data_IF_480561166607
#
_entry.id   IF_480561166607
#
_cell.length_a   1.000
_cell.length_b   1.000
_cell.length_c   1.000
_cell.angle_alpha   90.00
_cell.angle_beta   90.00
_cell.angle_gamma   90.00
#
_symmetry.space_group_name_H-M   'P 1'
#
loop_
_entity.id
_entity.type
_entity.pdbx_description
1 polymer ?
#
# COMPACT_ATOMS: atom_id res chain seq x y z
N UNK A 1 -20.55 -16.64 -5.46
CA UNK A 1 -20.66 -18.00 -6.58
C UNK A 1 -19.21 -19.06 -5.74
N UNK A 2 -20.07 -20.22 -5.96
CA UNK A 2 -18.68 -21.05 -5.30
C UNK A 2 -17.92 -21.07 -6.84
N UNK A 3 -17.00 -21.48 -6.49
CA UNK A 3 -15.73 -21.73 -7.27
C UNK A 3 -15.80 -23.01 -8.00
N UNK A 4 -16.81 -23.61 -8.89
CA UNK A 4 -16.83 -24.66 -9.61
C UNK A 4 -15.46 -25.27 -10.26
N UNK A 5 -14.42 -25.49 -9.52
CA UNK A 5 -13.06 -25.32 -10.24
C UNK A 5 -12.33 -26.59 -9.06
N UNK A 6 -11.66 -27.58 -10.25
CA UNK A 6 -10.38 -28.83 -9.67
C UNK A 6 -9.19 -28.59 -10.07
N UNK A 7 -8.44 -28.69 -8.96
CA UNK A 7 -7.29 -28.72 -9.08
C UNK A 7 -6.54 -30.14 -9.25
N UNK A 8 -5.78 -30.31 -10.26
CA UNK A 8 -5.51 -31.77 -10.94
C UNK A 8 -3.63 -31.90 -10.88
N UNK A 9 -3.13 -32.35 -9.31
CA UNK A 9 -1.49 -32.10 -9.26
C UNK A 9 -0.73 -32.87 -10.62
N UNK A 10 -1.47 -33.61 -11.23
CA UNK A 10 -0.47 -34.26 -12.02
C UNK A 10 -1.30 -34.70 -13.55
N UNK A 11 -1.21 -33.90 -14.96
CA UNK A 11 -1.51 -34.58 -16.05
C UNK A 11 -0.69 -35.50 -17.22
N UNK A 12 -1.10 -36.41 -17.25
CA UNK A 12 -0.09 -36.89 -18.39
C UNK A 12 0.03 -36.94 -19.90
N UNK A 13 0.10 -36.00 -21.10
CA UNK A 13 -0.08 -35.85 -21.99
C UNK A 13 -1.22 -36.01 -22.78
N UNK A 14 -2.08 -35.63 -21.83
CA UNK A 14 -4.11 -35.46 -21.87
C UNK A 14 -4.33 -34.14 -22.02
N UNK A 15 -4.89 -34.21 -23.72
CA UNK A 15 -5.45 -32.55 -24.17
C UNK A 15 -6.42 -32.53 -23.52
N UNK A 16 -7.23 -31.22 -23.46
CA UNK A 16 -8.10 -30.05 -22.84
C UNK A 16 -9.50 -31.13 -23.35
N UNK A 17 -9.43 -31.40 -24.66
CA UNK A 17 -10.82 -31.96 -24.95
C UNK A 17 -11.00 -33.30 -24.01
N UNK A 18 -9.69 -33.64 -23.92
CA UNK A 18 -10.14 -35.25 -23.48
C UNK A 18 -10.25 -35.02 -21.73
N UNK A 19 -9.85 -34.24 -20.81
CA UNK A 19 -9.98 -33.72 -19.90
C UNK A 19 -11.60 -33.13 -19.79
N UNK A 20 -11.99 -32.63 -20.53
CA UNK A 20 -13.28 -32.58 -20.45
C UNK A 20 -14.54 -33.24 -21.09
N UNK A 21 -13.82 -34.42 -21.86
CA UNK A 21 -14.66 -35.42 -21.95
C UNK A 21 -14.92 -36.17 -21.09
N UNK A 22 -13.80 -36.64 -19.94
CA UNK A 22 -13.34 -37.61 -19.06
C UNK A 22 -14.33 -36.81 -17.91
N UNK A 23 -14.59 -35.57 -18.23
CA UNK A 23 -15.96 -35.29 -16.49
C UNK A 23 -17.06 -35.68 -17.08
N UNK A 24 -16.73 -34.85 -18.60
CA UNK A 24 -18.67 -35.14 -19.28
C UNK A 24 -18.69 -36.72 -19.08
N UNK A 25 -18.61 -37.68 -19.56
CA UNK A 25 -18.71 -39.66 -19.52
C UNK A 25 -18.66 -39.97 -17.79
N UNK A 26 -18.21 -38.69 -17.23
CA UNK A 26 -17.99 -39.89 -15.74
C UNK A 26 -18.94 -38.89 -14.91
N UNK A 27 -20.54 -37.97 -15.78
CA UNK A 27 -21.24 -37.21 -15.08
C UNK A 27 -20.92 -36.29 -14.09
N UNK A 28 -19.40 -36.07 -14.08
CA UNK A 28 -19.05 -34.96 -12.83
C UNK A 28 -19.48 -33.35 -12.85
N UNK A 29 -19.60 -33.03 -14.49
CA UNK A 29 -19.82 -31.67 -15.08
C UNK A 29 -19.39 -31.36 -16.54
N UNK A 30 -19.93 -30.11 -16.90
CA UNK A 30 -19.57 -29.76 -17.95
C UNK A 30 -18.40 -28.55 -18.00
N UNK A 31 -17.38 -28.69 -18.60
CA UNK A 31 -15.94 -28.21 -18.19
C UNK A 31 -15.72 -26.75 -19.73
N UNK A 32 -16.03 -25.79 -19.06
CA UNK A 32 -15.79 -24.63 -19.34
C UNK A 32 -14.35 -24.62 -19.96
N UNK A 33 -13.12 -24.56 -19.58
CA UNK A 33 -12.31 -24.59 -19.85
C UNK A 33 -11.12 -25.23 -19.17
N UNK A 34 -9.50 -25.45 -19.44
CA UNK A 34 -8.63 -25.83 -18.72
C UNK A 34 -7.49 -25.72 -18.55
N UNK A 35 -7.37 -24.96 -17.71
CA UNK A 35 -5.96 -23.79 -17.74
C UNK A 35 -4.55 -24.93 -17.41
N UNK A 36 -3.84 -25.52 -18.03
CA UNK A 36 -2.40 -26.44 -18.28
C UNK A 36 -1.23 -25.03 -17.80
N UNK A 37 -0.68 -25.56 -16.81
CA UNK A 37 0.75 -25.02 -16.38
C UNK A 37 1.73 -26.14 -15.93
N UNK A 38 2.50 -25.84 -15.46
CA UNK A 38 4.22 -26.88 -15.13
C UNK A 38 4.40 -26.34 -13.21
N UNK A 39 4.38 -27.19 -12.88
CA UNK A 39 4.59 -26.89 -10.89
C UNK A 39 6.45 -26.87 -10.90
N UNK A 40 7.11 -26.27 -9.70
CA UNK A 40 8.02 -26.30 -9.52
C UNK A 40 9.30 -27.30 -9.63
N UNK A 41 8.21 -28.52 -9.68
CA UNK A 41 9.11 -29.42 -10.15
C UNK A 41 8.97 -30.06 -11.19
N UNK A 42 8.22 -28.88 -12.61
CA UNK A 42 8.08 -29.41 -13.91
C UNK A 42 7.25 -30.54 -14.34
N UNK A 43 6.60 -30.83 -13.40
CA UNK A 43 5.32 -31.88 -13.62
C UNK A 43 4.08 -30.78 -14.17
N UNK A 44 3.20 -31.31 -15.31
CA UNK A 44 2.36 -31.23 -15.83
C UNK A 44 1.20 -31.13 -15.16
N UNK A 45 0.36 -30.32 -14.72
CA UNK A 45 -0.78 -29.71 -13.35
C UNK A 45 -2.33 -29.20 -14.49
N UNK A 46 -2.94 -29.42 -14.27
CA UNK A 46 -4.01 -28.52 -14.23
C UNK A 46 -5.38 -27.60 -13.78
N UNK A 47 -6.07 -26.52 -13.82
CA UNK A 47 -7.04 -26.41 -13.27
C UNK A 47 -8.02 -26.73 -14.41
N UNK A 48 -9.31 -27.15 -13.69
CA UNK A 48 -10.29 -27.68 -14.86
C UNK A 48 -11.44 -26.33 -13.79
N UNK A 49 -12.02 -25.57 -15.12
CA UNK A 49 -12.92 -24.81 -14.47
C UNK A 49 -14.35 -25.36 -14.84
N UNK A 50 -15.41 -25.61 -14.35
CA UNK A 50 -16.47 -26.12 -14.90
C UNK A 50 -17.97 -24.59 -15.03
N UNK A 51 -18.32 -25.11 -16.29
CA UNK A 51 -20.05 -24.21 -16.85
C UNK A 51 -20.67 -24.64 -15.81
N UNK A 52 -20.78 -25.89 -15.19
CA UNK A 52 -22.40 -26.61 -14.73
C UNK A 52 -21.22 -27.83 -13.85
N UNK A 53 -21.57 -27.99 -12.58
CA UNK A 53 -21.09 -29.28 -12.04
C UNK A 53 -23.00 -29.76 -12.05
N UNK A 54 -22.74 -31.22 -12.09
CA UNK A 54 -23.96 -32.07 -12.15
C UNK A 54 -24.42 -32.37 -10.54
N UNK A 55 -25.65 -32.34 -10.49
CA UNK A 55 -26.06 -32.62 -8.60
C UNK A 55 -26.36 -33.99 -9.00
N UNK A 56 -25.12 -34.93 -8.62
CA UNK A 56 -25.36 -35.81 -8.22
C UNK A 56 -24.64 -36.94 -7.20
N UNK A 57 -24.91 -38.05 -6.97
CA UNK A 57 -24.24 -38.61 -5.61
C UNK A 57 -22.95 -38.51 -5.87
N UNK A 58 -22.31 -39.01 -7.01
CA UNK A 58 -20.79 -38.70 -7.31
C UNK A 58 -20.11 -37.52 -6.83
N UNK A 59 -20.25 -36.92 -8.05
CA UNK A 59 -20.26 -35.12 -7.44
C UNK A 59 -20.45 -34.89 -5.87
N UNK A 60 -21.30 -35.00 -5.28
CA UNK A 60 -21.77 -34.71 -3.84
C UNK A 60 -20.39 -35.31 -3.10
N UNK A 61 -20.03 -36.80 -3.51
CA UNK A 61 -19.04 -37.71 -3.14
C UNK A 61 -17.69 -37.22 -2.92
N UNK A 62 -17.49 -36.63 -4.54
CA UNK A 62 -15.85 -36.05 -4.68
C UNK A 62 -16.02 -34.91 -4.02
N UNK A 63 -16.95 -33.84 -3.73
CA UNK A 63 -17.31 -32.52 -3.24
C UNK A 63 -16.52 -32.44 -1.30
N UNK A 64 -17.22 -33.64 -0.83
CA UNK A 64 -17.28 -34.16 0.65
C UNK A 64 -16.01 -34.73 0.95
N UNK A 65 -15.36 -35.15 0.28
CA UNK A 65 -14.02 -36.22 -0.01
C UNK A 65 -12.86 -34.82 -0.03
N UNK A 66 -13.20 -34.08 -0.93
CA UNK A 66 -12.03 -33.06 -1.06
C UNK A 66 -12.11 -32.44 0.08
N UNK A 67 -13.43 -31.53 1.15
CA UNK A 67 -13.62 -31.15 1.87
C UNK A 67 -13.03 -31.62 3.07
N UNK A 68 -13.19 -33.26 3.28
CA UNK A 68 -13.08 -34.09 4.86
C UNK A 68 -11.53 -34.29 4.38
N UNK A 69 -10.66 -34.57 3.23
CA UNK A 69 -9.19 -35.19 3.22
C UNK A 69 -8.46 -34.53 2.35
N UNK A 70 -8.99 -33.29 1.51
CA UNK A 70 -7.86 -32.44 0.72
C UNK A 70 -7.94 -32.60 -0.49
N UNK A 71 -7.84 -33.92 -0.39
CA UNK A 71 -8.39 -34.37 -1.81
C UNK A 71 -9.34 -35.94 -2.43
N UNK A 72 -9.16 -36.29 -3.20
CA UNK A 72 -10.63 -37.20 -3.95
C UNK A 72 -10.03 -38.01 -5.14
N UNK A 73 -9.76 -39.18 -4.98
CA UNK A 73 -9.24 -39.88 -6.17
C UNK A 73 -10.64 -40.52 -6.95
N UNK A 74 -10.58 -39.61 -8.07
CA UNK A 74 -11.61 -39.74 -9.43
C UNK A 74 -10.96 -40.70 -10.38
N UNK A 75 -11.24 -41.80 -10.42
CA UNK A 75 -11.14 -42.86 -11.52
C UNK A 75 -11.73 -42.67 -12.77
N UNK A 76 -11.03 -42.72 -14.07
CA UNK A 76 -12.19 -42.75 -14.89
C UNK A 76 -11.95 -43.95 -16.19
N UNK A 77 -10.94 -44.59 -15.66
CA UNK A 77 -10.64 -46.04 -16.10
C UNK A 77 -10.24 -46.94 -14.84
N UNK A 78 -10.28 -47.72 -15.23
CA UNK A 78 -9.69 -49.61 -14.60
C UNK A 78 -8.64 -48.96 -14.16
N UNK A 79 -7.60 -48.33 -14.33
CA UNK A 79 -6.31 -48.43 -14.15
C UNK A 79 -6.02 -47.00 -14.17
N UNK A 80 -6.48 -45.81 -14.61
CA UNK A 80 -6.24 -44.31 -14.64
C UNK A 80 -7.48 -43.57 -13.84
N UNK A 81 -6.39 -42.45 -12.74
CA UNK A 81 -7.42 -41.36 -12.28
C UNK A 81 -6.65 -40.39 -12.32
N UNK A 82 -7.33 -39.35 -11.57
CA UNK A 82 -7.13 -38.04 -11.42
C UNK A 82 -6.83 -37.90 -9.69
N UNK A 83 -6.27 -37.29 -9.22
CA UNK A 83 -6.31 -36.47 -8.00
C UNK A 83 -6.76 -35.17 -7.96
N UNK A 84 -7.90 -35.16 -7.64
CA UNK A 84 -8.90 -33.61 -7.73
C UNK A 84 -8.69 -33.12 -6.11
N UNK A 85 -8.43 -32.02 -6.22
CA UNK A 85 -8.08 -30.55 -4.87
C UNK A 85 -9.58 -29.78 -5.55
N UNK A 86 -9.80 -29.26 -3.99
CA UNK A 86 -10.22 -27.77 -4.27
C UNK A 86 -9.11 -26.83 -4.55
N UNK A 87 -9.79 -26.22 -5.55
CA UNK A 87 -8.80 -24.81 -5.52
C UNK A 87 -8.66 -23.52 -5.37
N UNK A 88 -7.80 -23.39 -4.06
CA UNK A 88 -7.29 -21.94 -3.37
C UNK A 88 -7.04 -20.73 -4.02
N UNK A 89 -6.88 -21.04 -5.42
CA UNK A 89 -6.99 -19.61 -6.34
C UNK A 89 -8.03 -19.57 -6.85
N UNK A 90 -8.07 -17.86 -6.67
CA UNK A 90 -9.51 -17.41 -7.57
C UNK A 90 -9.46 -17.99 -9.15
N UNK A 91 -10.73 -18.36 -9.84
CA UNK A 91 -10.94 -18.25 -10.94
C UNK A 91 -10.06 -17.46 -11.69
N UNK A 92 -8.67 -17.39 -12.53
CA UNK A 92 -8.10 -16.54 -13.38
C UNK A 92 -9.19 -16.39 -14.34
N UNK A 93 -8.64 -14.92 -14.46
CA UNK A 93 -10.11 -14.16 -15.52
C UNK A 93 -9.62 -14.62 -16.86
N UNK A 94 -10.89 -15.08 -17.70
CA UNK A 94 -10.87 -15.00 -19.20
C UNK A 94 -10.29 -14.21 -19.66
N UNK A 95 -8.59 -13.86 -20.04
CA UNK A 95 -8.05 -12.47 -20.30
C UNK A 95 -8.28 -13.06 -21.61
N UNK A 96 -9.33 -11.47 -22.45
CA UNK A 96 -9.21 -11.89 -23.79
C UNK A 96 -7.65 -11.34 -24.47
N UNK A 97 -6.77 -10.97 -24.24
CA UNK A 97 -5.87 -10.44 -24.35
C UNK A 97 -4.55 -11.92 -24.42
N UNK A 98 -4.64 -12.03 -26.04
CA UNK A 98 -3.30 -12.57 -26.12
C UNK A 98 -2.06 -12.61 -25.06
N UNK A 99 -1.21 -13.38 -25.23
CA UNK A 99 -0.02 -13.70 -24.18
C UNK A 99 0.69 -12.20 -24.88
N UNK A 100 1.01 -12.23 -26.10
CA UNK A 100 1.88 -10.92 -26.51
C UNK A 100 1.09 -9.57 -26.32
N UNK A 101 -0.21 -9.29 -26.10
CA UNK A 101 -0.80 -8.03 -25.31
C UNK A 101 -0.42 -7.83 -24.12
N UNK A 102 -0.15 -8.66 -23.16
CA UNK A 102 0.11 -8.77 -22.06
C UNK A 102 1.48 -8.73 -22.10
N UNK A 103 2.32 -8.90 -22.78
CA UNK A 103 3.99 -8.66 -22.30
C UNK A 103 4.12 -7.09 -22.94
N UNK A 104 3.32 -6.94 -23.98
CA UNK A 104 4.02 -5.56 -24.33
C UNK A 104 3.05 -4.09 -23.67
N UNK A 105 1.80 -4.68 -22.77
CA UNK A 105 1.53 -3.77 -21.56
C UNK A 105 2.69 -3.66 -20.22
N UNK A 106 3.37 -5.24 -20.34
CA UNK A 106 4.14 -5.00 -19.25
C UNK A 106 5.56 -4.52 -19.19
N UNK A 107 6.01 -4.33 -20.77
CA UNK A 107 7.33 -3.98 -21.15
C UNK A 107 6.68 -1.86 -21.50
N UNK A 108 5.25 -1.68 -21.24
CA UNK A 108 4.82 -0.30 -21.55
C UNK A 108 4.89 0.10 -19.79
N UNK A 109 4.52 -0.52 -18.79
CA UNK A 109 4.79 -0.52 -17.42
C UNK A 109 6.13 -0.92 -16.85
N UNK A 110 6.87 -1.38 -17.04
CA UNK A 110 8.32 -1.09 -17.04
C UNK A 110 8.90 0.25 -16.99
N UNK A 111 8.32 0.55 -18.74
CA UNK A 111 8.68 1.66 -19.19
C UNK A 111 8.71 2.90 -18.35
N UNK A 112 7.16 2.99 -17.67
CA UNK A 112 6.60 4.00 -16.87
C UNK A 112 7.65 3.79 -15.38
N UNK A 113 8.07 2.79 -14.85
CA UNK A 113 8.47 2.88 -13.74
C UNK A 113 9.99 3.58 -13.77
N UNK A 114 10.60 3.43 -14.95
CA UNK A 114 11.85 3.91 -15.32
C UNK A 114 11.81 5.11 -15.11
N UNK A 115 10.92 5.88 -16.30
CA UNK A 115 10.22 7.32 -15.95
C UNK A 115 10.27 7.53 -14.45
N UNK A 116 9.05 7.00 -13.85
CA UNK A 116 9.13 7.64 -12.68
C UNK A 116 10.28 7.78 -11.68
N UNK A 117 11.16 6.70 -12.04
CA UNK A 117 12.47 6.48 -11.15
C UNK A 117 13.15 7.69 -11.22
N UNK A 118 13.00 7.97 -12.84
CA UNK A 118 14.17 8.91 -13.14
C UNK A 118 13.69 10.45 -12.54
N UNK A 119 12.43 10.74 -12.69
CA UNK A 119 11.62 11.77 -11.86
C UNK A 119 11.90 11.93 -10.26
N UNK A 120 11.60 10.81 -9.69
CA UNK A 120 12.06 10.93 -8.40
C UNK A 120 13.37 11.29 -8.11
N UNK A 121 14.36 10.64 -8.63
CA UNK A 121 15.70 11.03 -8.38
C UNK A 121 15.61 12.49 -8.77
N UNK A 122 15.21 13.03 -9.92
CA UNK A 122 15.42 14.76 -10.11
C UNK A 122 14.35 15.80 -9.16
N UNK A 123 13.85 14.99 -8.39
CA UNK A 123 12.86 15.58 -7.66
C UNK A 123 14.17 15.57 -5.94
N UNK A 124 14.40 14.06 -5.75
CA UNK A 124 15.14 14.58 -4.57
C UNK A 124 16.53 15.15 -4.66
N UNK A 125 17.35 15.48 -6.23
CA UNK A 125 18.46 15.83 -6.30
C UNK A 125 17.72 17.95 -5.96
N UNK A 126 16.34 18.08 -6.32
CA UNK A 126 16.09 19.75 -6.34
C UNK A 126 15.95 20.11 -4.53
N UNK A 127 15.43 18.84 -3.61
CA UNK A 127 15.28 18.63 -2.47
C UNK A 127 16.63 19.08 -1.79
N UNK A 128 17.68 18.12 -2.18
CA UNK A 128 18.77 18.43 -1.26
C UNK A 128 19.87 20.14 -1.79
N UNK A 129 19.14 20.30 -2.97
CA UNK A 129 19.52 21.73 -3.53
C UNK A 129 18.97 22.26 -2.55
N UNK A 130 17.73 22.91 -2.63
CA UNK A 130 16.95 23.67 -1.71
C UNK A 130 17.52 23.55 -0.26
N UNK A 131 17.75 22.02 0.70
CA UNK A 131 18.29 22.10 2.00
C UNK A 131 19.27 22.77 2.42
N UNK A 132 20.39 22.51 1.29
CA UNK A 132 21.88 23.56 1.14
C UNK A 132 21.47 25.46 0.91
N UNK A 133 20.47 25.39 0.71
CA UNK A 133 20.03 26.74 0.27
C UNK A 133 19.45 27.62 2.14
N UNK A 134 18.37 26.69 2.36
CA UNK A 134 17.74 26.93 3.66
C UNK A 134 19.03 26.98 4.90
N UNK A 135 19.61 25.61 4.36
CA UNK A 135 20.97 25.43 5.83
C UNK A 135 21.85 26.78 5.89
N UNK A 136 22.28 27.61 4.40
CA UNK A 136 22.88 28.63 4.59
C UNK A 136 22.51 29.78 4.89
N UNK A 137 20.97 29.84 4.89
CA UNK A 137 20.19 30.97 5.21
C UNK A 137 20.29 31.13 6.70
N UNK A 138 20.10 29.87 7.34
CA UNK A 138 19.89 29.90 8.83
C UNK A 138 21.07 30.27 9.36
N UNK A 139 22.86 29.28 8.91
CA UNK A 139 24.16 29.92 8.90
C UNK A 139 24.20 31.36 9.20
N UNK A 140 23.54 32.45 7.87
CA UNK A 140 23.79 33.95 7.83
C UNK A 140 23.09 34.12 9.01
N UNK A 141 22.02 34.11 9.30
CA UNK A 141 20.74 34.41 10.60
C UNK A 141 21.71 34.68 11.86
N UNK A 142 21.91 33.31 12.21
CA UNK A 142 22.86 33.12 13.51
C UNK A 142 23.88 33.94 13.86
N UNK A 143 24.72 34.29 12.46
CA UNK A 143 26.21 34.56 12.41
C UNK A 143 25.44 36.86 12.73
N UNK A 144 23.84 36.83 12.36
CA UNK A 144 23.65 37.65 12.21
C UNK A 144 23.15 38.26 13.91
N UNK A 145 22.60 37.42 14.35
CA UNK A 145 22.13 37.25 15.89
C UNK A 145 23.41 37.92 16.56
N UNK A 146 24.36 36.57 16.94
CA UNK A 146 25.49 36.48 17.25
C UNK A 146 26.45 37.94 17.36
N UNK A 147 26.64 38.50 16.44
CA UNK A 147 26.59 39.92 15.85
C UNK A 147 26.33 40.89 16.54
N UNK A 148 24.81 41.16 16.63
CA UNK A 148 24.02 41.65 17.39
C UNK A 148 24.38 41.85 18.58
N UNK A 149 23.99 40.37 19.32
CA UNK A 149 24.57 40.33 20.86
C UNK A 149 25.83 40.85 21.35
N UNK A 150 26.80 40.68 20.67
CA UNK A 150 27.97 40.95 21.22
C UNK A 150 28.13 42.36 20.59
N UNK A 151 27.64 43.34 19.90
CA UNK A 151 26.85 44.56 19.60
C UNK A 151 26.10 45.27 20.62
N UNK A 152 25.48 44.77 21.28
CA UNK A 152 24.40 45.10 22.18
C UNK A 152 25.30 44.66 23.55
N UNK A 153 26.39 43.66 23.72
CA UNK A 153 27.11 43.23 25.06
C UNK A 153 27.91 44.60 24.98
N UNK A 154 29.10 45.02 23.97
CA UNK A 154 29.46 45.40 24.41
C UNK A 154 29.55 46.96 24.64
N UNK A 155 28.03 47.55 23.81
CA UNK A 155 27.38 49.19 24.30
C UNK A 155 27.27 48.90 25.35
N UNK A 156 26.56 47.76 26.35
CA UNK A 156 26.26 48.14 27.92
C UNK A 156 27.61 47.83 28.55
N UNK A 157 28.81 47.37 28.05
CA UNK A 157 29.91 47.30 28.34
C UNK A 157 30.53 48.85 28.91
N UNK A 158 30.33 49.45 27.88
CA UNK A 158 31.42 50.69 27.81
C UNK A 158 30.31 51.89 28.84
N UNK A 159 28.98 51.57 28.94
CA UNK A 159 28.41 52.34 29.76
C UNK A 159 28.99 52.56 30.98
N UNK A 160 29.37 53.99 31.88
CA UNK A 160 29.84 53.89 32.80
C UNK A 160 29.16 53.07 34.28
N UNK A 161 29.62 52.02 35.12
CA UNK A 161 28.54 51.67 36.38
C UNK A 161 28.38 53.21 37.26
N UNK A 162 27.42 53.50 37.16
CA UNK A 162 26.50 54.18 37.54
C UNK A 162 25.59 53.50 38.74
N UNK A 163 25.95 53.12 39.05
CA UNK A 163 24.89 52.77 40.75
C UNK A 163 24.28 54.04 40.86
N UNK A 164 23.84 55.16 40.74
CA UNK A 164 23.02 56.57 40.74
C UNK A 164 22.03 56.39 39.78
N UNK A 165 22.10 55.73 38.75
CA UNK A 165 21.58 56.15 37.83
C UNK A 165 19.94 55.27 37.77
N UNK A 166 20.23 53.91 38.30
CA UNK A 166 18.79 52.94 38.41
C UNK A 166 17.75 53.68 38.70
N UNK A 167 17.87 53.96 39.95
CA UNK A 167 16.79 54.39 40.61
C UNK A 167 16.13 55.90 40.81
N UNK A 168 16.56 56.92 39.68
CA UNK A 168 16.16 58.10 38.81
C UNK A 168 15.49 57.47 37.80
N UNK A 169 16.15 56.39 36.70
CA UNK A 169 15.25 56.00 35.74
C UNK A 169 13.77 54.54 36.41
N UNK A 170 13.81 54.44 37.17
CA UNK A 170 12.33 53.38 37.64
C UNK A 170 11.76 54.53 38.29
N UNK A 171 11.93 55.97 38.99
CA UNK A 171 10.89 56.31 39.29
C UNK A 171 10.34 57.60 38.45
N UNK A 172 11.17 57.36 36.91
CA UNK A 172 10.64 58.39 35.77
C UNK A 172 9.50 57.69 34.95
N UNK A 173 9.70 56.11 34.84
CA UNK A 173 9.28 55.05 34.25
C UNK A 173 7.88 54.73 35.02
N UNK A 174 7.67 54.37 36.39
CA UNK A 174 6.69 54.34 37.14
C UNK A 174 6.08 55.73 37.47
N UNK A 175 6.14 57.20 36.95
CA UNK A 175 5.54 58.36 36.74
C UNK A 175 4.74 58.66 35.47
N UNK A 176 5.15 57.77 34.47
CA UNK A 176 5.03 57.95 33.03
C UNK A 176 3.90 56.72 32.82
N UNK A 177 3.63 55.97 33.59
CA UNK A 177 2.53 55.23 33.36
C UNK A 177 1.40 55.48 33.87
N UNK A 178 0.21 56.57 33.37
CA UNK A 178 -0.69 56.35 33.66
C UNK A 178 -1.73 55.17 34.48
N UNK A 179 -2.92 55.42 35.16
CA UNK A 179 -3.36 54.61 35.77
C UNK A 179 -4.08 52.98 35.44
N UNK A 180 -3.25 52.07 35.61
CA UNK A 180 -4.01 50.59 35.30
C UNK A 180 -5.74 50.71 34.70
N UNK A 181 -5.36 49.90 33.55
CA UNK A 181 -6.32 49.93 32.39
C UNK A 181 -7.19 48.97 33.57
N UNK A 182 -8.27 48.87 33.65
CA UNK A 182 -9.40 48.63 34.31
C UNK A 182 -9.27 46.89 33.98
N UNK A 183 -9.37 45.67 34.44
CA UNK A 183 -9.49 44.67 34.18
C UNK A 183 -10.59 44.21 33.89
N UNK A 184 -10.00 44.14 32.51
CA UNK A 184 -11.43 43.42 31.11
C UNK A 184 -11.35 42.00 31.96
N UNK A 185 -12.81 42.07 32.06
CA UNK A 185 -13.91 41.32 32.92
C UNK A 185 -13.65 39.85 31.53
N UNK A 186 -12.98 38.61 32.45
CA UNK A 186 -13.04 37.65 31.19
C UNK A 186 -14.33 36.50 31.46
N UNK A 187 -15.23 37.58 31.32
CA UNK A 187 -16.56 36.68 30.62
C UNK A 187 -16.79 36.92 29.10
N UNK A 188 -16.19 35.48 28.91
CA UNK A 188 -17.40 34.64 28.00
C UNK A 188 -16.89 35.35 26.24
N UNK A 189 -16.06 34.71 25.65
CA UNK A 189 -16.15 34.01 24.08
C UNK A 189 -16.11 32.92 23.68
N UNK A 190 -17.48 31.71 23.52
CA UNK A 190 -18.12 30.55 23.42
C UNK A 190 -16.83 30.57 22.33
N UNK A 191 -15.63 30.00 21.99
CA UNK A 191 -14.89 29.11 20.98
C UNK A 191 -15.81 28.06 20.25
N UNK A 192 -16.36 28.17 19.20
CA UNK A 192 -16.91 27.23 18.61
C UNK A 192 -16.36 26.91 17.56
N UNK A 193 -15.55 25.21 18.16
CA UNK A 193 -14.73 24.45 17.23
C UNK A 193 -15.09 24.21 15.98
N UNK A 194 -14.64 24.21 14.75
CA UNK A 194 -14.55 23.09 14.06
C UNK A 194 -14.10 22.01 13.88
N UNK A 195 -14.70 20.50 14.25
CA UNK A 195 -14.16 19.40 14.16
C UNK A 195 -13.59 18.87 12.59
N UNK A 196 -12.40 18.77 12.32
CA UNK A 196 -12.27 18.17 11.46
C UNK A 196 -10.87 17.32 11.57
N UNK A 197 -10.62 15.80 11.57
CA UNK A 197 -11.03 14.68 11.22
C UNK A 197 -10.01 13.56 10.78
N UNK A 198 -10.17 12.61 11.67
CA UNK A 198 -9.28 11.62 11.54
C UNK A 198 -9.51 10.89 10.29
N UNK A 199 -8.73 11.15 9.66
CA UNK A 199 -8.10 9.98 8.04
C UNK A 199 -7.11 9.53 8.17
N UNK A 200 -7.24 8.06 8.93
CA UNK A 200 -6.74 7.19 8.70
C UNK A 200 -5.95 6.85 7.26
N UNK A 201 -5.03 6.93 7.05
CA UNK A 201 -4.44 6.20 5.77
C UNK A 201 -3.64 4.69 5.74
N UNK A 202 -3.91 3.71 6.48
CA UNK A 202 -3.66 2.23 6.07
C UNK A 202 -3.19 2.01 4.40
N UNK A 203 -1.81 2.14 4.42
CA UNK A 203 -1.32 1.13 3.15
C UNK A 203 -0.46 0.28 3.60
#
# INVERSE_FOLDING_TARGET
MSNNSFYIPAVRNISECDIARIFLLNNIGIVDRVDFFENSAGVPCAFVHFEELYNNETVTLALNQIEIYGSYKFWFSENEYFILKEMNCPKIPVTYMNIHQIADKLTKHEAKIVENDARIAELEAKILEQDKIIHGYRQKNLETIEYGRLAHRAMWARSPSSDSYDVHMDEMVNSLISPSWPEEDDSGFPGIYPEESDDTMSV
#
